data_IF_455200621840
#
_entry.id   IF_455200621840
#
_cell.length_a   1.000
_cell.length_b   1.000
_cell.length_c   1.000
_cell.angle_alpha   90.00
_cell.angle_beta   90.00
_cell.angle_gamma   90.00
#
_symmetry.space_group_name_H-M   'P 1'
#
loop_
_entity.id
_entity.type
_entity.pdbx_description
1 polymer ?
#
# COMPACT_ATOMS: atom_id res chain seq x y z
N UNK A 1 20.78 8.00 10.12
CA UNK A 1 20.50 7.20 8.94
C UNK A 1 18.90 7.11 8.76
N UNK A 2 18.24 7.03 7.38
CA UNK A 2 17.03 6.85 7.36
C UNK A 2 17.03 5.20 7.24
N UNK A 3 15.84 4.33 8.02
CA UNK A 3 15.70 3.33 7.01
C UNK A 3 14.88 3.52 6.05
N UNK A 4 14.85 2.74 4.97
CA UNK A 4 13.82 2.74 3.80
C UNK A 4 12.79 1.62 4.30
N UNK A 5 11.68 2.52 4.61
CA UNK A 5 10.76 1.10 4.89
C UNK A 5 9.38 1.10 3.55
N UNK A 6 9.16 -0.19 3.58
CA UNK A 6 7.37 -0.56 2.28
C UNK A 6 6.08 -0.57 3.61
N UNK A 7 5.25 0.42 2.92
CA UNK A 7 4.11 0.51 3.48
C UNK A 7 3.12 -0.87 3.04
N UNK A 8 2.87 -1.60 4.11
CA UNK A 8 1.77 -2.44 4.15
C UNK A 8 0.60 -2.35 3.61
N UNK A 9 -0.17 -2.59 2.58
CA UNK A 9 -1.73 -2.55 2.20
C UNK A 9 -2.21 -3.05 2.59
N UNK A 10 -2.06 -4.28 3.27
CA UNK A 10 -2.65 -5.21 4.22
C UNK A 10 -3.42 -4.52 5.60
N UNK A 11 -2.53 -3.47 6.01
CA UNK A 11 -2.85 -3.27 7.26
C UNK A 11 -2.97 -1.55 7.09
N UNK A 12 -2.03 -1.14 6.47
CA UNK A 12 -2.11 0.33 6.19
C UNK A 12 -3.17 0.39 4.81
N UNK A 13 -4.29 2.09 4.72
CA UNK A 13 -4.67 2.97 3.55
C UNK A 13 -6.00 1.38 2.49
N UNK A 14 -6.53 0.47 3.87
CA UNK A 14 -7.77 -0.26 3.73
C UNK A 14 -8.49 0.15 3.85
N UNK A 15 -9.00 2.01 3.66
CA UNK A 15 -10.32 2.50 3.42
C UNK A 15 -10.09 2.62 2.28
N UNK A 16 -8.83 2.58 1.39
CA UNK A 16 -8.95 2.78 -0.55
C UNK A 16 -8.53 1.15 -1.30
N UNK A 17 -9.14 1.05 -2.66
CA UNK A 17 -9.06 0.67 -3.35
C UNK A 17 -7.27 0.05 -3.47
N UNK A 18 -7.04 -0.82 -3.95
CA UNK A 18 -5.57 -1.16 -4.28
C UNK A 18 -4.97 -0.58 -4.93
N UNK A 19 -5.30 0.04 -6.15
CA UNK A 19 -4.65 1.29 -6.75
C UNK A 19 -4.87 2.79 -6.29
N UNK A 20 -5.59 2.83 -5.50
CA UNK A 20 -6.00 4.29 -4.10
C UNK A 20 -4.83 3.98 -3.05
N UNK A 21 -4.79 3.01 -2.29
CA UNK A 21 -3.97 2.50 -1.74
C UNK A 21 -2.52 3.26 -1.93
N UNK A 22 -2.02 2.25 -2.98
CA UNK A 22 -1.16 2.79 -3.99
C UNK A 22 -0.08 3.99 -4.17
N UNK A 23 -1.34 4.69 -4.35
CA UNK A 23 -1.35 6.58 -4.35
C UNK A 23 -1.23 7.11 -3.35
N UNK A 24 -1.85 6.77 -2.22
CA UNK A 24 -1.86 7.44 -0.55
C UNK A 24 -0.41 6.80 0.22
N UNK A 25 -0.34 5.32 -0.24
CA UNK A 25 1.35 5.08 0.25
C UNK A 25 2.22 6.37 -0.24
N UNK A 26 2.01 6.33 -1.50
CA UNK A 26 3.26 7.55 -2.32
C UNK A 26 3.17 9.00 -1.51
N UNK A 27 1.88 9.54 -1.05
CA UNK A 27 2.04 10.60 -0.45
C UNK A 27 1.89 10.62 0.67
N UNK A 28 1.81 9.76 1.42
CA UNK A 28 2.82 9.78 2.77
C UNK A 28 4.15 9.52 2.56
N UNK A 29 4.83 9.54 2.03
CA UNK A 29 6.14 9.65 1.71
C UNK A 29 7.15 8.20 1.80
N UNK A 30 6.15 7.01 1.27
CA UNK A 30 6.49 5.65 0.96
C UNK A 30 7.43 5.27 -0.43
N UNK A 31 8.20 4.93 -0.55
CA UNK A 31 8.80 4.60 -1.84
C UNK A 31 8.54 3.31 -1.95
N UNK A 32 8.22 2.83 -1.43
CA UNK A 32 8.01 0.69 -1.52
C UNK A 32 6.54 0.74 -1.05
N UNK A 33 5.38 -0.78 -1.86
CA UNK A 33 4.53 -1.11 -1.27
C UNK A 33 4.57 -2.63 -1.04
N UNK A 34 4.16 -3.23 -0.41
CA UNK A 34 4.03 -4.77 -0.53
C UNK A 34 2.53 -4.66 -0.26
N UNK A 35 1.91 -6.17 -1.18
CA UNK A 35 0.51 -6.57 -1.24
C UNK A 35 0.41 -7.81 -1.38
N UNK A 36 -0.62 -8.56 -0.24
CA UNK A 36 -0.47 -10.03 0.04
C UNK A 36 -1.46 -10.66 -1.18
N UNK A 37 -2.90 -9.79 -1.74
CA UNK A 37 -3.61 -10.12 -2.99
C UNK A 37 -3.84 -9.14 -3.77
N UNK A 38 -2.64 -9.15 -4.83
CA UNK A 38 -2.63 -8.25 -5.78
C UNK A 38 -4.25 -8.45 -7.29
N UNK A 39 -5.06 -9.41 -7.35
CA UNK A 39 -5.63 -10.26 -8.06
C UNK A 39 -7.01 -10.69 -7.54
N UNK A 40 -7.17 -9.90 -6.19
CA UNK A 40 -8.65 -10.15 -5.63
C UNK A 40 -9.80 -9.32 -5.98
N UNK A 41 -10.62 -10.07 -6.65
CA UNK A 41 -11.88 -9.37 -6.81
C UNK A 41 -13.30 -9.80 -5.81
N UNK A 42 -14.16 -8.86 -5.67
CA UNK A 42 -15.63 -9.25 -5.25
C UNK A 42 -15.54 -10.23 -5.57
N UNK A 43 -16.27 -11.32 -4.51
CA UNK A 43 -17.25 -12.33 -4.77
C UNK A 43 -18.61 -12.08 -4.51
#
# INVERSE_FOLDING_TARGET
>A
MMIPCSANLGYLFTEYSLPGAIRESAKAGFKAVECHFPYQVPV
#
